data_IF_596208554918
#
_entry.id   IF_596208554918
#
_cell.length_a   1.000
_cell.length_b   1.000
_cell.length_c   1.000
_cell.angle_alpha   90.00
_cell.angle_beta   90.00
_cell.angle_gamma   90.00
#
_symmetry.space_group_name_H-M   'P 1'
#
loop_
_entity.id
_entity.type
_entity.pdbx_description
1 polymer ?
#
# COMPACT_ATOMS: atom_id res chain seq x y z
N UNK A 1 10.26 20.71 17.73
CA UNK A 1 9.70 19.45 17.52
C UNK A 1 9.22 18.03 17.70
N UNK A 2 8.44 17.92 17.35
CA UNK A 2 7.36 16.97 17.99
C UNK A 2 7.50 15.76 17.66
N UNK A 3 7.98 14.98 19.07
CA UNK A 3 8.48 13.46 18.87
C UNK A 3 7.15 12.49 18.24
N UNK A 4 7.50 11.89 17.46
CA UNK A 4 6.36 11.56 16.51
C UNK A 4 6.64 10.29 17.89
N UNK A 5 4.97 9.91 17.88
CA UNK A 5 4.36 8.78 19.22
C UNK A 5 4.75 7.82 18.25
N UNK A 6 5.60 6.75 18.36
CA UNK A 6 6.00 5.44 17.69
C UNK A 6 4.76 4.26 18.21
N UNK A 7 4.43 4.52 19.52
CA UNK A 7 3.84 3.10 20.01
C UNK A 7 2.56 3.20 19.03
N UNK A 8 2.01 4.39 18.61
CA UNK A 8 0.90 3.74 18.02
C UNK A 8 1.15 3.30 16.69
N UNK A 9 2.26 3.91 15.87
CA UNK A 9 2.53 3.04 14.61
C UNK A 9 2.72 1.48 15.16
N UNK A 10 3.64 1.22 16.00
CA UNK A 10 3.76 0.00 16.40
C UNK A 10 2.43 -0.64 16.95
N UNK A 11 1.39 -0.40 17.24
CA UNK A 11 0.40 -0.95 17.80
C UNK A 11 -0.60 -0.94 16.28
N UNK A 12 -0.39 -0.01 15.40
CA UNK A 12 -1.23 -0.73 14.54
C UNK A 12 -0.63 -1.61 13.26
N UNK A 13 0.82 -2.06 13.31
CA UNK A 13 1.50 -3.11 13.20
C UNK A 13 0.78 -4.24 13.56
N UNK A 14 1.05 -4.57 15.27
CA UNK A 14 0.21 -5.37 15.82
C UNK A 14 -0.91 -5.89 15.47
N UNK A 15 -2.12 -4.74 15.29
CA UNK A 15 -3.38 -5.05 15.32
C UNK A 15 -3.29 -5.62 13.98
N UNK A 16 -2.47 -5.00 12.83
CA UNK A 16 -2.51 -5.65 11.00
C UNK A 16 -2.33 -6.84 11.64
N UNK A 17 -1.05 -7.35 11.98
CA UNK A 17 -1.11 -8.92 12.07
C UNK A 17 -1.46 -10.12 12.70
N UNK A 18 -2.44 -9.34 13.87
CA UNK A 18 -3.52 -9.90 14.73
C UNK A 18 -4.34 -10.31 13.81
N UNK A 19 -4.95 -9.34 13.16
CA UNK A 19 -6.02 -9.44 12.06
C UNK A 19 -5.70 -10.61 10.84
N UNK A 20 -4.49 -10.40 10.25
CA UNK A 20 -4.19 -11.30 9.29
C UNK A 20 -4.08 -12.67 9.32
N UNK A 21 -3.95 -13.09 10.92
CA UNK A 21 -3.72 -14.04 11.73
C UNK A 21 -5.04 -14.67 11.91
N UNK A 22 -5.90 -13.89 12.81
CA UNK A 22 -7.24 -14.54 12.68
C UNK A 22 -8.20 -14.83 11.13
N UNK A 23 -7.66 -13.56 10.23
CA UNK A 23 -8.08 -14.30 8.76
C UNK A 23 -8.02 -15.88 8.36
N UNK A 24 -6.65 -16.19 8.69
CA UNK A 24 -5.81 -17.02 7.89
C UNK A 24 -6.37 -18.13 9.17
N UNK A 25 -6.73 -18.04 9.94
CA UNK A 25 -7.70 -19.23 10.65
C UNK A 25 -8.64 -19.78 10.28
N UNK A 26 -9.50 -18.37 9.92
CA UNK A 26 -11.14 -18.27 9.30
C UNK A 26 -10.99 -19.37 7.83
N UNK A 27 -10.03 -18.89 7.23
CA UNK A 27 -9.79 -19.54 5.92
C UNK A 27 -9.23 -20.65 5.91
N UNK A 28 -8.32 -21.43 7.16
CA UNK A 28 -7.76 -22.61 7.37
C UNK A 28 -9.06 -23.62 7.87
N UNK A 29 -9.90 -22.91 8.50
CA UNK A 29 -11.35 -23.62 9.14
C UNK A 29 -12.35 -23.94 7.59
N UNK A 30 -12.28 -22.90 7.02
CA UNK A 30 -13.00 -23.26 5.81
C UNK A 30 -12.24 -24.09 4.92
N UNK A 31 -11.37 -24.09 4.51
CA UNK A 31 -10.56 -24.82 3.42
C UNK A 31 -10.47 -26.12 4.02
N UNK A 32 -10.56 -26.87 5.56
CA UNK A 32 -11.03 -27.94 5.82
C UNK A 32 -12.60 -28.42 5.54
N UNK A 33 -13.53 -27.06 5.89
CA UNK A 33 -14.98 -27.81 6.05
C UNK A 33 -15.50 -28.30 4.54
N UNK A 34 -14.46 -27.35 3.25
CA UNK A 34 -14.89 -27.68 1.74
C UNK A 34 -13.93 -28.93 1.42
N UNK A 35 -13.16 -29.26 2.47
CA UNK A 35 -12.39 -30.90 2.25
C UNK A 35 -13.19 -31.57 2.65
N UNK A 36 -13.98 -31.59 3.82
CA UNK A 36 -15.18 -33.21 4.56
C UNK A 36 -16.41 -33.06 3.67
N UNK A 37 -16.41 -31.65 3.34
CA UNK A 37 -18.31 -31.70 2.38
C UNK A 37 -18.30 -30.39 1.72
N UNK A 38 -18.06 -30.28 0.32
CA UNK A 38 -18.41 -28.99 0.01
C UNK A 38 -19.87 -28.63 -0.48
N UNK A 39 -20.23 -27.59 0.14
CA UNK A 39 -21.29 -27.46 -0.43
C UNK A 39 -21.14 -26.41 -1.37
N UNK A 40 -22.44 -26.24 -1.99
CA UNK A 40 -23.22 -25.59 -3.36
C UNK A 40 -21.97 -24.41 -3.34
N UNK A 41 -21.70 -23.11 -2.57
CA UNK A 41 -21.29 -21.91 -2.09
C UNK A 41 -19.95 -21.87 -1.86
N UNK A 42 -19.50 -23.12 -1.27
CA UNK A 42 -17.95 -23.04 -0.48
C UNK A 42 -17.50 -22.38 -1.38
N UNK A 43 -17.17 -22.80 -2.93
CA UNK A 43 -16.01 -21.78 -3.76
C UNK A 43 -15.98 -20.54 -4.09
N UNK A 44 -16.84 -19.95 -3.72
CA UNK A 44 -17.36 -18.42 -3.39
C UNK A 44 -16.94 -17.74 -2.16
N UNK A 45 -17.59 -19.07 -1.00
CA UNK A 45 -16.70 -18.59 0.27
C UNK A 45 -15.27 -18.90 0.47
N UNK A 46 -14.51 -19.60 -0.17
CA UNK A 46 -12.90 -19.66 -0.71
C UNK A 46 -12.49 -18.81 -0.93
N UNK A 47 -13.18 -18.10 -2.04
CA UNK A 47 -12.77 -16.80 -2.44
C UNK A 47 -12.66 -15.61 -2.21
N UNK A 48 -13.71 -15.41 -1.29
CA UNK A 48 -14.07 -14.11 -1.01
C UNK A 48 -12.79 -14.20 0.49
N UNK A 49 -12.79 -15.54 1.26
CA UNK A 49 -11.43 -15.86 2.34
C UNK A 49 -10.30 -15.25 1.67
N UNK A 50 -9.97 -15.58 0.17
CA UNK A 50 -8.53 -15.45 -0.08
C UNK A 50 -8.64 -13.65 -0.16
N UNK A 51 -9.41 -13.21 -0.73
CA UNK A 51 -9.45 -11.66 -1.03
C UNK A 51 -9.62 -11.39 0.04
N UNK A 52 -10.03 -11.43 1.26
CA UNK A 52 -10.35 -10.81 2.60
C UNK A 52 -8.48 -10.57 3.08
N UNK A 53 -8.00 -11.95 3.22
CA UNK A 53 -6.67 -12.22 3.74
C UNK A 53 -5.64 -11.42 2.31
N UNK A 54 -6.14 -11.31 1.79
CA UNK A 54 -4.72 -10.22 0.32
C UNK A 54 -5.20 -9.29 1.22
N UNK A 55 -6.01 -8.55 1.16
CA UNK A 55 -6.86 -7.02 1.55
C UNK A 55 -5.80 -6.82 3.28
N UNK A 56 -6.03 -7.96 4.15
CA UNK A 56 -5.10 -7.98 4.97
C UNK A 56 -3.86 -7.55 5.55
N UNK A 57 -3.15 -8.50 4.40
CA UNK A 57 -2.01 -8.51 4.46
C UNK A 57 -1.74 -7.20 3.55
N UNK A 58 -2.08 -6.61 2.67
CA UNK A 58 -1.99 -5.42 2.32
C UNK A 58 -1.74 -4.53 3.46
N UNK A 59 -2.97 -4.37 4.22
CA UNK A 59 -2.55 -3.47 5.45
C UNK A 59 -1.73 -3.71 6.56
N UNK A 60 -1.06 -5.10 6.45
CA UNK A 60 -0.24 -4.82 7.33
C UNK A 60 1.00 -4.94 6.63
N UNK A 61 1.36 -4.55 5.51
CA UNK A 61 2.81 -4.59 4.33
C UNK A 61 2.18 -2.54 4.61
N UNK A 62 1.55 -1.85 4.67
CA UNK A 62 1.41 -0.59 4.54
C UNK A 62 2.06 0.10 6.21
N UNK A 63 1.16 -0.35 6.84
CA UNK A 63 1.74 -0.48 8.64
C UNK A 63 3.11 -0.87 9.04
N UNK A 64 3.56 -1.45 8.27
CA UNK A 64 4.84 -1.60 8.35
C UNK A 64 5.80 -0.33 7.95
N UNK A 65 5.61 0.07 6.47
CA UNK A 65 6.04 0.77 5.75
C UNK A 65 5.79 2.11 6.62
N UNK A 66 4.70 2.69 7.04
CA UNK A 66 4.63 3.68 7.58
C UNK A 66 5.56 3.71 9.61
N UNK A 67 5.51 2.72 10.03
CA UNK A 67 6.60 2.70 10.82
C UNK A 67 7.58 2.81 10.61
N UNK A 68 8.30 2.39 9.61
CA UNK A 68 9.88 2.41 9.30
C UNK A 68 9.96 3.97 8.59
N UNK A 69 8.94 4.56 7.71
CA UNK A 69 9.18 5.49 7.24
C UNK A 69 9.44 6.98 8.84
N UNK A 70 8.22 6.40 9.25
CA UNK A 70 8.29 7.60 11.29
C UNK A 70 9.57 7.19 12.01
N UNK A 71 9.63 5.70 11.70
CA UNK A 71 11.17 5.65 12.54
C UNK A 71 12.73 6.49 11.51
N UNK A 72 12.57 6.47 10.09
CA UNK A 72 13.54 6.91 9.37
C UNK A 72 13.35 8.51 9.14
N UNK A 73 11.86 8.90 8.80
CA UNK A 73 12.02 10.96 8.73
C UNK A 73 11.24 11.16 9.45
N UNK A 74 10.89 10.50 10.70
CA UNK A 74 10.20 11.33 11.92
C UNK A 74 8.31 11.96 11.41
N UNK A 75 8.15 11.43 9.80
CA UNK A 75 6.66 11.35 9.21
C UNK A 75 6.30 9.85 8.71
N UNK A 76 4.60 9.76 9.15
CA UNK A 76 3.92 8.54 8.80
C UNK A 76 4.00 8.41 7.27
N UNK A 77 4.44 9.45 6.81
CA UNK A 77 4.51 10.10 5.17
C UNK A 77 5.62 10.29 4.32
N UNK A 78 6.01 9.74 2.97
CA UNK A 78 7.13 9.79 2.73
C UNK A 78 7.39 8.81 2.01
N UNK A 79 8.86 8.53 1.08
CA UNK A 79 8.49 7.09 0.11
C UNK A 79 9.89 6.84 0.42
N UNK A 80 10.29 5.19 0.67
CA UNK A 80 10.80 4.65 0.74
C UNK A 80 11.61 4.16 -0.25
N UNK A 81 13.31 4.32 -0.89
CA UNK A 81 13.37 3.62 -2.31
C UNK A 81 14.65 2.78 -1.68
N UNK A 82 14.67 1.19 -1.95
CA UNK A 82 15.59 0.48 -1.40
C UNK A 82 15.32 -0.79 -2.05
N UNK A 83 16.25 -1.52 -2.56
CA UNK A 83 16.35 -2.97 -3.21
C UNK A 83 15.55 -3.10 -4.51
N UNK A 84 15.51 -1.92 -5.36
CA UNK A 84 14.97 -1.69 -6.63
C UNK A 84 13.35 -1.29 -6.65
N UNK A 85 13.35 -0.88 -5.22
CA UNK A 85 11.70 -1.03 -5.25
C UNK A 85 11.81 0.78 -4.28
N UNK A 86 10.39 1.54 -4.89
CA UNK A 86 9.44 2.12 -3.96
C UNK A 86 8.42 2.36 -3.37
N UNK A 87 8.31 2.13 -2.27
CA UNK A 87 7.25 2.39 -1.13
C UNK A 87 6.96 3.23 -0.60
N UNK A 88 5.68 3.62 0.56
CA UNK A 88 5.25 4.56 0.93
C UNK A 88 4.37 5.19 1.06
N UNK A 89 3.89 6.59 1.50
CA UNK A 89 2.65 6.91 1.51
C UNK A 89 2.56 8.52 1.59
N UNK A 90 1.42 9.24 0.53
CA UNK A 90 1.48 10.51 0.63
C UNK A 90 0.25 11.31 1.16
N UNK A 91 0.09 12.08 1.89
CA UNK A 91 -1.59 12.53 1.94
C UNK A 91 -1.36 14.26 1.49
N UNK A 92 -2.94 13.89 0.48
CA UNK A 92 -3.19 15.02 -0.37
C UNK A 92 -4.53 15.69 0.01
N UNK A 93 -4.27 16.83 -0.31
CA UNK A 93 -5.55 17.44 0.29
C UNK A 93 -6.16 17.37 -1.26
N UNK A 94 -7.16 16.74 -1.61
CA UNK A 94 -8.14 16.57 -2.66
C UNK A 94 -9.78 17.04 -2.05
N UNK A 95 -9.96 17.89 -2.36
CA UNK A 95 -11.07 18.22 -2.54
C UNK A 95 -12.31 17.68 -2.81
N UNK A 96 -13.84 16.77 -2.33
CA UNK A 96 -14.91 16.54 -2.49
C UNK A 96 -15.17 16.97 -3.97
N UNK A 97 -15.43 16.37 -5.23
CA UNK A 97 -15.95 16.11 -6.49
C UNK A 97 -15.05 16.85 -7.30
N UNK A 98 -14.17 17.06 -7.11
CA UNK A 98 -12.71 16.94 -7.99
C UNK A 98 -13.02 16.50 -9.14
N UNK A 99 -12.05 16.92 -10.22
CA UNK A 99 -12.70 16.20 -11.52
C UNK A 99 -10.92 14.93 -11.64
N UNK A 100 -11.42 14.48 -12.13
CA UNK A 100 -10.07 13.22 -12.55
C UNK A 100 -8.87 14.14 -13.21
N UNK A 101 -8.88 15.12 -13.93
CA UNK A 101 -7.71 16.01 -13.79
C UNK A 101 -7.01 17.10 -12.77
N UNK A 102 -8.39 17.93 -12.43
CA UNK A 102 -7.80 17.91 -10.92
C UNK A 102 -6.86 17.15 -10.04
N UNK A 103 -7.22 16.06 -9.94
CA UNK A 103 -7.29 15.53 -8.78
C UNK A 103 -6.13 14.86 -9.16
N UNK A 104 -5.66 14.11 -10.70
CA UNK A 104 -4.32 14.10 -11.51
C UNK A 104 -3.23 14.83 -10.89
N UNK A 105 -3.73 16.25 -11.22
CA UNK A 105 -2.59 17.88 -10.77
C UNK A 105 -2.15 17.34 -9.49
N UNK A 106 -3.08 18.08 -8.35
CA UNK A 106 -2.83 17.63 -7.13
C UNK A 106 -2.10 16.55 -6.59
N UNK A 107 -2.23 15.40 -7.26
CA UNK A 107 -1.29 14.26 -6.95
C UNK A 107 -0.13 14.50 -7.63
N UNK A 108 0.20 14.69 -8.87
CA UNK A 108 1.42 15.25 -8.95
C UNK A 108 2.49 16.39 -8.41
N UNK A 109 1.84 17.10 -8.03
CA UNK A 109 2.62 18.21 -6.98
C UNK A 109 2.59 17.99 -5.59
N UNK A 110 2.21 16.54 -5.43
CA UNK A 110 2.06 16.56 -3.97
C UNK A 110 3.50 15.41 -3.74
N UNK A 111 3.72 15.16 -5.00
CA UNK A 111 4.54 13.38 -5.06
C UNK A 111 5.48 13.67 -5.71
N UNK A 112 5.60 14.26 -7.10
CA UNK A 112 6.91 14.27 -8.30
C UNK A 112 7.89 14.58 -8.14
N UNK A 113 8.30 15.32 -7.06
CA UNK A 113 9.32 15.73 -6.36
C UNK A 113 10.01 14.66 -5.69
N UNK A 114 9.70 14.07 -4.42
CA UNK A 114 9.64 12.83 -3.45
C UNK A 114 9.89 11.74 -4.62
N UNK A 115 9.21 11.44 -5.63
CA UNK A 115 9.17 10.35 -6.47
C UNK A 115 10.56 10.29 -7.25
N UNK A 116 10.91 11.41 -7.81
CA UNK A 116 11.95 11.85 -8.98
C UNK A 116 13.61 11.81 -7.98
N UNK A 117 13.44 12.03 -7.01
CA UNK A 117 14.08 11.82 -5.98
C UNK A 117 14.43 10.05 -5.36
N UNK A 118 13.26 9.47 -5.17
CA UNK A 118 13.80 7.98 -4.92
C UNK A 118 14.26 7.29 -6.19
N UNK A 119 13.57 7.76 -7.40
CA UNK A 119 14.11 7.04 -8.54
C UNK A 119 15.73 7.23 -9.01
N UNK A 120 15.71 8.81 -8.62
CA UNK A 120 17.19 8.88 -8.59
C UNK A 120 18.01 8.11 -7.71
N UNK A 121 17.66 8.17 -6.63
CA UNK A 121 18.66 7.42 -5.98
C UNK A 121 18.68 5.64 -6.06
N UNK A 122 17.68 5.49 -6.75
CA UNK A 122 17.84 3.91 -7.68
C UNK A 122 18.44 4.20 -8.80
N UNK A 123 19.01 5.35 -9.41
CA UNK A 123 19.74 5.29 -10.71
C UNK A 123 18.65 4.97 -12.17
N UNK A 124 17.63 5.26 -11.67
CA UNK A 124 16.46 4.63 -12.82
C UNK A 124 15.81 6.27 -13.06
N UNK A 125 14.82 6.27 -14.03
CA UNK A 125 14.07 7.14 -14.38
C UNK A 125 12.60 6.95 -14.23
N UNK A 126 11.50 7.59 -14.04
CA UNK A 126 9.83 7.24 -13.74
C UNK A 126 9.23 7.40 -15.23
N UNK A 127 9.08 5.65 -15.21
CA UNK A 127 8.11 5.29 -16.35
C UNK A 127 6.87 6.07 -16.88
N UNK A 128 6.13 6.71 -16.16
CA UNK A 128 5.20 7.44 -16.15
C UNK A 128 5.04 8.16 -15.30
N UNK A 129 3.77 9.48 -15.36
CA UNK A 129 3.20 10.04 -14.04
C UNK A 129 2.95 10.14 -12.56
N UNK A 130 3.37 10.75 -12.20
CA UNK A 130 3.27 10.28 -10.47
C UNK A 130 1.89 9.62 -10.02
N UNK A 131 1.01 9.99 -10.55
CA UNK A 131 -0.71 9.72 -9.91
C UNK A 131 -0.63 8.33 -10.62
N UNK A 132 0.07 8.01 -11.34
CA UNK A 132 0.24 6.08 -11.46
C UNK A 132 0.88 5.33 -10.84
N UNK A 133 1.63 6.03 -9.27
CA UNK A 133 2.10 5.24 -8.45
C UNK A 133 1.40 4.91 -7.47
N UNK A 134 0.64 5.18 -7.29
CA UNK A 134 -0.37 5.95 -6.32
C UNK A 134 -1.81 5.05 -6.32
N UNK A 135 -2.23 4.73 -4.89
CA UNK A 135 -3.28 3.82 -4.97
C UNK A 135 -4.15 4.47 -3.30
N UNK A 136 -5.49 4.76 -3.94
CA UNK A 136 -6.07 5.58 -2.17
C UNK A 136 -6.13 4.55 -1.73
N UNK A 137 -6.18 4.89 -0.15
CA UNK A 137 -6.69 4.11 0.69
C UNK A 137 -7.85 4.20 0.66
N UNK A 138 -8.78 3.57 1.34
CA UNK A 138 -9.70 3.96 1.93
C UNK A 138 -9.99 5.13 3.47
N UNK A 139 -10.78 5.59 3.45
CA UNK A 139 -10.84 6.94 4.49
C UNK A 139 -9.83 8.04 3.85
N UNK A 140 -10.07 8.88 5.23
CA UNK A 140 -9.25 10.09 5.41
C UNK A 140 -8.18 9.81 6.77
N UNK A 141 -6.74 10.98 6.14
CA UNK A 141 -6.08 11.13 7.65
C UNK A 141 -7.27 11.91 8.98
N UNK A 142 -6.13 12.63 10.21
CA UNK A 142 -6.83 13.23 10.91
C UNK A 142 -7.13 14.57 10.47
N UNK A 143 -6.33 15.21 9.59
CA UNK A 143 -6.71 16.14 8.99
C UNK A 143 -7.87 16.83 7.42
N UNK A 144 -7.85 15.36 7.24
CA UNK A 144 -9.00 15.15 6.62
C UNK A 144 -8.81 14.83 5.34
N UNK A 145 -7.17 14.64 4.90
CA UNK A 145 -6.50 14.49 3.74
C UNK A 145 -7.10 12.95 2.86
N UNK A 146 -6.55 12.82 1.72
CA UNK A 146 -6.98 11.59 1.06
C UNK A 146 -5.51 10.65 1.29
N UNK A 147 -5.05 9.78 1.90
CA UNK A 147 -4.05 8.94 1.91
C UNK A 147 -3.62 8.17 0.65
N UNK A 148 -2.83 8.43 -0.08
CA UNK A 148 -2.24 7.37 -1.36
C UNK A 148 -1.28 6.63 -0.91
N UNK A 149 -1.18 5.48 -0.88
CA UNK A 149 -0.07 4.60 -0.93
C UNK A 149 0.64 4.65 -2.29
N UNK A 150 2.31 4.49 -2.03
CA UNK A 150 3.23 4.76 -3.76
C UNK A 150 3.63 3.37 -3.97
N UNK A 151 3.38 3.16 -5.02
CA UNK A 151 4.70 1.50 -5.18
C UNK A 151 5.39 1.81 -6.63
N UNK A 152 6.29 1.20 -6.67
CA UNK A 152 6.69 1.34 -7.96
C UNK A 152 8.04 -0.15 -7.58
N UNK A 153 8.70 -0.24 -8.69
CA UNK A 153 9.76 -1.16 -8.79
C UNK A 153 10.81 -1.13 -9.90
N UNK A 154 11.85 -1.19 -10.10
CA UNK A 154 12.69 -1.35 -11.40
C UNK A 154 12.81 -2.43 -12.09
N UNK A 155 12.75 -2.19 -13.55
CA UNK A 155 12.49 -2.87 -14.47
C UNK A 155 13.51 -2.22 -15.82
N UNK A 156 15.02 -2.58 -15.75
CA UNK A 156 16.12 -2.14 -16.35
C UNK A 156 16.16 -0.48 -16.14
N UNK A 157 16.25 0.33 -17.07
CA UNK A 157 16.59 1.93 -16.30
C UNK A 157 15.02 2.70 -16.23
N UNK A 158 14.55 2.01 -15.64
CA UNK A 158 12.67 2.22 -15.19
C UNK A 158 12.51 1.80 -14.05
N UNK A 159 11.93 2.97 -13.31
CA UNK A 159 10.94 2.96 -12.25
C UNK A 159 9.37 2.47 -12.98
N UNK A 160 8.87 1.00 -12.56
CA UNK A 160 7.70 0.95 -13.17
C UNK A 160 6.80 1.17 -11.92
N UNK A 161 5.36 1.68 -12.30
CA UNK A 161 4.49 1.46 -11.41
C UNK A 161 3.88 0.31 -11.15
N UNK A 162 3.75 0.24 -9.53
CA UNK A 162 3.54 -1.39 -8.91
C UNK A 162 2.18 -1.52 -7.74
N UNK A 163 1.46 -0.17 -8.41
CA UNK A 163 -0.35 -0.23 -7.66
C UNK A 163 -1.15 -1.14 -8.21
N UNK A 164 -0.82 -1.83 -9.64
CA UNK A 164 -1.88 -2.85 -9.83
C UNK A 164 -1.51 -3.82 -9.79
N UNK A 165 -2.50 -4.80 -8.89
CA UNK A 165 -2.19 -5.99 -8.84
C UNK A 165 -1.25 -6.94 -10.02
N UNK A 166 -1.45 -6.55 -11.27
CA UNK A 166 -1.13 -7.16 -12.43
C UNK A 166 0.45 -7.03 -11.98
N UNK A 167 1.57 -6.21 -11.51
CA UNK A 167 3.01 -6.11 -11.40
C UNK A 167 2.85 -6.86 -10.22
N UNK A 168 2.81 -7.01 -9.07
CA UNK A 168 3.25 -8.61 -8.48
C UNK A 168 3.69 -9.53 -9.12
N UNK A 169 2.84 -9.50 -9.72
CA UNK A 169 3.00 -11.39 -10.51
C UNK A 169 4.58 -11.08 -11.13
N UNK A 170 5.36 -10.22 -11.68
CA UNK A 170 6.38 -9.84 -12.05
C UNK A 170 7.91 -9.87 -10.87
N UNK A 171 6.95 -9.94 -9.72
CA UNK A 171 8.30 -10.20 -8.57
C UNK A 171 8.50 -11.57 -8.37
N UNK A 172 7.46 -12.96 -8.51
CA UNK A 172 7.38 -14.10 -8.80
C UNK A 172 8.16 -14.83 -9.90
N UNK A 173 8.88 -13.97 -10.60
CA UNK A 173 9.59 -15.09 -12.17
C UNK A 173 10.71 -15.30 -11.62
#
# INVERSE_FOLDING_TARGET
MSSIDLSQYEADVAAAEAEVTRIREENAELAEAYRGAPAEDAREILRRGAASLAAARDRCEAARVALKLAQTTGSPHGLLAKDGVVVGSVAVAIPAGSSSGERARLVDEALSAELTGAARDLGVVLAAPAERYTRERPGRDAEGRTILDVSGHVEGDLLMPAVSKGAKNARRS
#
